data_IF_518137715460
#
_entry.id   IF_518137715460
#
_cell.length_a   1.000
_cell.length_b   1.000
_cell.length_c   1.000
_cell.angle_alpha   90.00
_cell.angle_beta   90.00
_cell.angle_gamma   90.00
#
_symmetry.space_group_name_H-M   'P 1'
#
loop_
_entity.id
_entity.type
_entity.pdbx_description
1 polymer ?
#
# COMPACT_ATOMS: atom_id res chain seq x y z
N UNK A 1 16.11 12.04 40.32
CA UNK A 1 15.18 11.10 39.57
C UNK A 1 15.58 10.44 38.56
N UNK A 2 15.95 9.73 37.76
CA UNK A 2 16.82 8.91 36.84
C UNK A 2 15.71 8.62 35.40
N UNK A 3 15.91 9.68 34.41
CA UNK A 3 14.96 9.18 33.07
C UNK A 3 16.21 8.44 32.54
N UNK A 4 16.17 7.01 32.71
CA UNK A 4 16.84 6.10 31.49
C UNK A 4 15.92 5.69 30.22
N UNK A 5 16.38 6.57 28.95
CA UNK A 5 16.23 6.13 28.04
C UNK A 5 15.65 4.49 27.70
N UNK A 6 14.46 4.70 27.54
CA UNK A 6 13.74 3.28 26.74
C UNK A 6 14.35 2.56 25.35
N UNK A 7 15.66 2.33 25.68
CA UNK A 7 16.09 1.42 24.29
C UNK A 7 15.56 0.03 23.95
N UNK A 8 14.07 0.63 23.51
CA UNK A 8 13.66 -0.80 22.55
C UNK A 8 14.40 -1.34 21.49
N UNK A 9 15.36 -2.26 21.97
CA UNK A 9 15.71 -3.21 20.86
C UNK A 9 14.42 -3.59 20.54
N UNK A 10 14.37 -3.33 19.17
CA UNK A 10 13.53 -4.26 18.15
C UNK A 10 13.95 -5.72 18.13
N UNK A 11 13.73 -6.88 19.05
CA UNK A 11 14.08 -8.13 19.04
C UNK A 11 13.17 -8.58 17.63
N UNK A 12 13.73 -8.31 16.50
CA UNK A 12 13.26 -9.47 15.26
C UNK A 12 12.56 -10.30 16.02
N UNK A 13 11.55 -11.21 16.11
CA UNK A 13 10.85 -12.49 15.60
C UNK A 13 11.90 -13.38 15.16
N UNK A 14 12.61 -14.25 15.94
CA UNK A 14 13.51 -15.47 15.07
C UNK A 14 12.68 -15.77 14.11
N UNK A 15 12.77 -15.70 12.68
CA UNK A 15 12.18 -15.87 11.85
C UNK A 15 11.39 -17.54 11.50
N UNK A 16 12.18 -18.35 12.51
CA UNK A 16 12.08 -19.72 12.42
C UNK A 16 10.48 -19.74 13.54
N UNK A 17 10.01 -19.37 14.23
CA UNK A 17 8.20 -19.47 14.84
C UNK A 17 7.30 -19.09 14.33
N UNK A 18 7.49 -18.39 12.82
CA UNK A 18 6.87 -17.97 12.08
C UNK A 18 6.22 -18.80 11.07
N UNK A 19 7.28 -19.93 10.65
CA UNK A 19 7.12 -20.97 9.56
C UNK A 19 6.26 -22.03 10.58
N UNK A 20 5.95 -22.40 11.80
CA UNK A 20 5.59 -23.72 12.10
C UNK A 20 4.37 -23.24 12.63
N UNK A 21 4.03 -21.82 12.51
CA UNK A 21 2.25 -21.53 13.12
C UNK A 21 1.63 -20.78 11.45
N UNK A 22 1.82 -21.78 10.23
CA UNK A 22 1.44 -20.94 9.22
C UNK A 22 0.42 -21.78 9.11
N UNK A 23 -0.58 -21.29 8.96
CA UNK A 23 -2.20 -22.01 9.27
C UNK A 23 -2.21 -22.12 7.78
N UNK A 24 -2.39 -23.13 6.79
CA UNK A 24 -3.04 -23.41 5.29
C UNK A 24 -4.08 -22.76 5.13
N UNK A 25 -5.39 -22.36 6.29
CA UNK A 25 -6.72 -22.36 6.09
C UNK A 25 -6.70 -20.80 6.00
N UNK A 26 -5.48 -20.31 6.18
CA UNK A 26 -5.44 -18.18 5.69
C UNK A 26 -5.94 -17.90 7.13
N UNK A 27 -5.41 -17.81 7.87
CA UNK A 27 -5.82 -17.88 9.77
C UNK A 27 -4.91 -15.94 9.31
N UNK A 28 -3.69 -15.93 9.18
CA UNK A 28 -3.19 -14.71 9.49
C UNK A 28 -3.99 -13.91 8.52
N UNK A 29 -4.32 -14.27 7.18
CA UNK A 29 -5.29 -13.48 6.61
C UNK A 29 -6.57 -12.63 6.98
N UNK A 30 -7.03 -13.43 8.14
CA UNK A 30 -8.10 -12.94 9.15
C UNK A 30 -7.49 -11.81 9.96
N UNK A 31 -6.68 -11.71 10.55
CA UNK A 31 -6.31 -11.08 11.38
C UNK A 31 -5.75 -9.49 10.49
N UNK A 32 -5.35 -9.90 9.37
CA UNK A 32 -4.77 -8.28 8.65
C UNK A 32 -6.14 -7.50 8.57
N UNK A 33 -5.81 -5.96 8.24
CA UNK A 33 -6.65 -5.07 8.05
C UNK A 33 -7.82 -4.95 9.23
N UNK A 34 -7.67 -5.25 10.14
CA UNK A 34 -8.51 -5.14 11.26
C UNK A 34 -9.64 -3.84 11.66
N UNK A 35 -8.88 -3.09 11.53
CA UNK A 35 -9.41 -1.79 11.25
C UNK A 35 -10.15 -1.53 9.99
N UNK A 36 -11.66 -1.46 9.74
CA UNK A 36 -11.91 -1.24 8.27
C UNK A 36 -12.88 0.43 8.60
N UNK A 37 -12.69 1.20 7.77
CA UNK A 37 -13.71 2.61 7.78
C UNK A 37 -15.04 2.03 7.28
N UNK A 38 -16.08 1.66 8.16
CA UNK A 38 -17.43 1.29 8.23
C UNK A 38 -18.35 2.60 7.63
N UNK A 39 -17.99 3.53 8.62
CA UNK A 39 -19.27 4.80 9.20
C UNK A 39 -17.78 6.08 8.73
N UNK A 40 -18.24 6.96 7.92
CA UNK A 40 -17.66 7.70 7.52
C UNK A 40 -18.91 8.98 8.03
N UNK A 41 -18.65 10.41 8.82
CA UNK A 41 -18.97 11.49 9.05
C UNK A 41 -18.36 12.62 7.92
N UNK A 42 -19.26 13.04 6.76
CA UNK A 42 -19.35 13.51 5.75
C UNK A 42 -20.28 15.25 6.19
N UNK A 43 -19.01 15.91 6.57
CA UNK A 43 -19.62 16.90 6.77
C UNK A 43 -19.41 18.58 5.96
N UNK A 44 -20.28 18.89 4.75
CA UNK A 44 -20.29 19.87 4.27
C UNK A 44 -21.76 20.92 3.63
N UNK A 45 -21.22 21.83 3.91
CA UNK A 45 -22.91 22.65 3.00
C UNK A 45 -23.88 22.29 2.60
N UNK A 46 -24.86 22.48 2.18
CA UNK A 46 -25.93 21.60 0.95
C UNK A 46 -25.53 22.25 -0.18
N UNK A 47 -24.62 23.42 -0.61
CA UNK A 47 -24.10 23.59 -1.47
C UNK A 47 -23.23 22.64 -1.96
N UNK A 48 -22.06 22.24 -1.31
CA UNK A 48 -20.98 21.39 -1.37
C UNK A 48 -21.77 19.88 -1.66
N UNK A 49 -22.45 20.03 -1.14
CA UNK A 49 -23.48 18.61 -1.61
C UNK A 49 -24.10 18.34 -2.06
N UNK A 50 -24.55 19.69 -2.89
CA UNK A 50 -24.89 19.73 -4.12
C UNK A 50 -24.22 19.54 -5.40
N UNK A 51 -22.97 20.03 -5.19
CA UNK A 51 -21.86 19.96 -6.36
C UNK A 51 -21.20 18.53 -6.29
N UNK A 52 -20.95 17.80 -4.86
CA UNK A 52 -20.87 16.02 -5.21
C UNK A 52 -21.77 15.59 -5.51
N UNK A 53 -22.80 15.66 -5.20
CA UNK A 53 -24.06 15.09 -5.82
C UNK A 53 -24.41 15.22 -7.59
N UNK A 54 -24.27 15.97 -7.85
CA UNK A 54 -24.73 16.66 -9.53
C UNK A 54 -23.51 15.69 -10.19
N UNK A 55 -22.74 15.19 -10.00
CA UNK A 55 -21.97 14.09 -10.70
C UNK A 55 -23.08 12.50 -10.22
N UNK A 56 -23.60 12.61 -9.64
CA UNK A 56 -24.32 11.31 -9.59
C UNK A 56 -23.76 11.02 -7.88
N UNK A 57 -24.88 10.19 -7.48
CA UNK A 57 -24.62 10.22 -6.00
C UNK A 57 -23.50 9.43 -5.23
N UNK A 58 -22.70 10.28 -4.52
CA UNK A 58 -21.02 9.82 -4.10
C UNK A 58 -21.30 8.07 -3.44
N UNK A 59 -22.34 7.87 -2.29
CA UNK A 59 -22.48 6.87 -2.18
C UNK A 59 -22.72 5.67 -2.98
N UNK A 60 -23.58 6.32 -4.19
CA UNK A 60 -23.22 5.06 -5.56
C UNK A 60 -22.36 4.90 -5.89
N UNK A 61 -21.48 5.88 -6.40
CA UNK A 61 -19.99 5.87 -7.18
C UNK A 61 -19.19 4.90 -5.97
N UNK A 62 -18.89 5.26 -4.60
CA UNK A 62 -18.19 4.37 -3.81
C UNK A 62 -18.66 3.25 -3.61
N UNK A 63 -19.87 2.42 -4.07
CA UNK A 63 -20.54 1.48 -3.58
C UNK A 63 -19.63 0.77 -5.37
N UNK A 64 -20.31 1.59 -6.13
CA UNK A 64 -19.64 1.06 -7.80
C UNK A 64 -18.23 0.48 -8.01
N UNK A 65 -17.61 1.37 -6.92
CA UNK A 65 -15.69 1.62 -7.09
C UNK A 65 -15.73 0.40 -5.89
N UNK A 66 -16.31 -0.17 -5.30
CA UNK A 66 -16.02 -1.26 -4.42
C UNK A 66 -16.42 -2.67 -4.74
N UNK A 67 -17.19 -2.71 -5.77
CA UNK A 67 -17.66 -3.81 -6.67
C UNK A 67 -16.93 -3.97 -7.97
N UNK A 68 -16.23 -3.00 -8.16
CA UNK A 68 -15.70 -2.80 -9.57
C UNK A 68 -14.17 -3.31 -9.79
N UNK A 69 -13.80 -2.79 -8.41
CA UNK A 69 -12.07 -3.58 -7.37
C UNK A 69 -12.87 -4.79 -6.38
N UNK A 70 -13.58 -5.49 -7.00
CA UNK A 70 -14.10 -6.44 -6.15
C UNK A 70 -13.57 -6.66 -4.20
N UNK A 71 -13.91 -5.72 -3.56
CA UNK A 71 -13.50 -5.45 -2.64
C UNK A 71 -14.65 -5.68 -1.68
N UNK A 72 -14.39 -5.59 -0.59
CA UNK A 72 -15.27 -6.13 0.52
C UNK A 72 -16.43 -4.97 1.25
N UNK A 73 -17.33 -4.92 1.48
CA UNK A 73 -18.85 -3.84 2.00
C UNK A 73 -18.19 -2.67 1.98
N UNK A 74 -18.44 -1.74 1.21
CA UNK A 74 -18.38 -0.12 1.03
C UNK A 74 -18.72 0.24 2.53
N UNK A 75 -18.00 1.20 2.84
CA UNK A 75 -18.57 2.28 4.06
C UNK A 75 -20.17 2.92 3.62
N UNK A 76 -20.78 3.04 5.17
CA UNK A 76 -21.77 3.90 4.78
C UNK A 76 -21.43 5.13 5.17
N UNK A 77 -21.96 6.23 4.41
CA UNK A 77 -21.73 7.58 4.45
C UNK A 77 -23.39 8.61 5.08
N UNK A 78 -22.80 9.28 6.54
CA UNK A 78 -23.53 9.57 7.34
C UNK A 78 -23.57 11.05 6.73
N UNK A 79 -24.54 11.89 6.18
CA UNK A 79 -24.27 13.57 6.13
C UNK A 79 -24.94 14.72 7.19
N UNK A 80 -23.72 15.52 7.63
CA UNK A 80 -23.98 16.61 8.55
C UNK A 80 -24.02 18.10 7.81
N UNK A 81 -25.30 18.69 7.84
CA UNK A 81 -24.64 19.67 7.13
C UNK A 81 -23.96 21.29 7.68
N UNK A 82 -23.62 20.86 8.66
CA UNK A 82 -23.68 22.30 9.76
C UNK A 82 -22.25 21.41 10.76
N UNK A 83 -21.07 22.22 11.59
CA UNK A 83 -20.29 21.49 12.53
C UNK A 83 -21.23 21.66 13.72
N UNK A 84 -22.21 22.10 14.04
CA UNK A 84 -23.09 21.51 15.30
C UNK A 84 -23.64 20.52 15.18
N UNK A 85 -24.10 20.01 13.83
CA UNK A 85 -25.20 18.61 13.75
C UNK A 85 -23.68 17.83 13.88
N UNK A 86 -22.94 17.93 13.10
CA UNK A 86 -21.66 16.97 13.36
C UNK A 86 -21.15 16.65 14.64
N UNK A 87 -21.07 17.53 15.03
CA UNK A 87 -20.76 17.48 16.93
C UNK A 87 -21.34 16.85 17.72
N UNK A 88 -23.02 16.77 17.17
CA UNK A 88 -23.76 16.18 17.63
C UNK A 88 -24.03 14.39 17.24
N UNK A 89 -23.75 14.48 16.49
CA UNK A 89 -24.11 13.17 15.85
C UNK A 89 -22.92 12.21 16.44
N UNK A 90 -21.34 12.90 16.49
CA UNK A 90 -20.46 11.99 17.24
C UNK A 90 -20.31 12.07 18.86
N UNK A 91 -20.73 12.39 19.30
CA UNK A 91 -21.22 12.87 20.92
C UNK A 91 -22.33 11.06 20.95
N UNK A 92 -23.42 10.72 19.55
CA UNK A 92 -24.44 9.94 19.87
C UNK A 92 -23.83 8.56 18.81
N UNK A 93 -22.94 8.46 18.31
CA UNK A 93 -22.46 7.34 16.95
C UNK A 93 -21.50 7.23 17.03
N UNK A 94 -20.94 6.21 16.99
CA UNK A 94 -19.19 5.95 16.32
C UNK A 94 -19.34 6.11 15.16
N UNK A 95 -18.16 7.13 14.56
CA UNK A 95 -17.69 7.47 13.38
C UNK A 95 -16.10 6.47 13.12
N UNK A 96 -16.22 6.04 11.65
CA UNK A 96 -14.29 5.49 12.18
C UNK A 96 -13.69 6.87 11.11
N UNK A 97 -14.15 7.92 10.06
CA UNK A 97 -13.72 8.58 9.87
C UNK A 97 -14.53 10.03 9.62
N UNK A 98 -13.66 11.09 9.93
CA UNK A 98 -14.47 12.47 8.97
C UNK A 98 -13.94 12.85 8.47
N UNK A 99 -14.69 12.91 7.62
CA UNK A 99 -14.65 13.93 6.14
C UNK A 99 -15.25 15.76 6.06
N UNK A 100 -14.57 16.22 6.33
CA UNK A 100 -15.23 17.94 6.57
C UNK A 100 -14.40 18.67 5.48
N UNK A 101 -15.57 19.67 4.97
CA UNK A 101 -15.09 20.95 3.79
C UNK A 101 -14.84 21.95 4.80
N UNK A 102 -13.81 23.13 4.15
CA UNK A 102 -13.28 24.21 5.04
C UNK A 102 -14.43 25.28 5.46
N UNK A 103 -15.48 25.07 4.91
CA UNK A 103 -16.25 26.25 5.22
C UNK A 103 -18.06 25.56 5.53
N UNK A 104 -18.46 26.02 6.80
CA UNK A 104 -19.07 24.68 7.31
C UNK A 104 -20.69 25.40 8.06
N UNK A 105 -20.81 26.99 7.68
CA UNK A 105 -22.13 27.72 7.76
C UNK A 105 -21.45 27.92 9.81
N UNK A 106 -21.29 29.05 10.16
CA UNK A 106 -20.71 29.35 11.73
C UNK A 106 -19.81 28.96 11.87
N UNK A 107 -18.90 27.85 11.56
CA UNK A 107 -17.60 27.60 12.08
C UNK A 107 -16.53 27.19 10.83
N UNK A 108 -15.57 27.76 11.34
CA UNK A 108 -14.37 27.21 10.69
C UNK A 108 -14.08 25.37 10.35
N UNK A 109 -13.64 24.92 9.04
CA UNK A 109 -13.19 23.84 9.24
C UNK A 109 -12.29 23.21 10.12
N UNK A 110 -11.21 23.98 10.02
CA UNK A 110 -9.89 23.83 11.43
C UNK A 110 -10.60 23.85 12.95
N UNK A 111 -11.59 25.03 13.37
CA UNK A 111 -12.27 24.83 14.34
C UNK A 111 -12.49 23.93 15.25
N UNK A 112 -13.41 23.17 14.12
CA UNK A 112 -14.32 21.88 14.10
C UNK A 112 -13.47 20.94 14.31
N UNK A 113 -12.26 20.22 13.24
CA UNK A 113 -11.20 19.41 13.05
C UNK A 113 -10.71 19.32 14.70
N UNK A 114 -10.17 20.65 15.38
CA UNK A 114 -9.67 20.68 16.60
C UNK A 114 -10.68 20.02 17.08
N UNK A 115 -11.76 20.68 17.61
CA UNK A 115 -12.47 20.05 18.46
C UNK A 115 -13.26 18.54 17.88
N UNK A 116 -12.84 17.79 17.41
CA UNK A 116 -12.89 16.48 17.01
C UNK A 116 -11.90 15.75 17.35
N UNK A 117 -10.53 16.36 17.33
CA UNK A 117 -9.32 16.14 17.79
C UNK A 117 -9.59 15.98 19.37
N UNK A 118 -9.65 17.04 19.99
CA UNK A 118 -9.33 17.03 21.39
C UNK A 118 -10.73 15.58 22.12
N UNK A 119 -12.42 16.09 21.28
CA UNK A 119 -13.34 14.72 22.02
C UNK A 119 -13.21 13.07 21.45
N UNK A 120 -12.09 13.02 20.40
CA UNK A 120 -12.35 11.74 19.62
C UNK A 120 -11.10 11.35 18.89
N UNK A 121 -10.28 11.32 19.89
CA UNK A 121 -8.44 11.40 19.08
C UNK A 121 -8.13 10.07 18.20
N UNK A 122 -8.96 9.35 18.38
CA UNK A 122 -8.83 7.76 17.90
C UNK A 122 -9.27 8.09 16.71
N UNK A 123 -10.75 8.97 15.89
CA UNK A 123 -10.88 9.14 15.11
C UNK A 123 -10.31 10.39 13.78
N UNK A 124 -9.51 9.87 12.57
CA UNK A 124 -8.99 10.54 11.64
C UNK A 124 -9.99 11.81 11.16
N UNK A 125 -9.71 12.80 11.06
CA UNK A 125 -10.24 13.84 10.52
C UNK A 125 -9.22 14.36 9.05
N UNK A 126 -10.38 14.65 7.70
CA UNK A 126 -9.74 14.23 6.65
C UNK A 126 -10.61 15.68 5.92
N UNK A 127 -9.20 16.66 5.96
CA UNK A 127 -10.20 18.01 5.03
C UNK A 127 -10.06 17.80 3.75
N UNK A 128 -11.36 18.21 2.87
CA UNK A 128 -11.48 17.70 1.56
C UNK A 128 -12.05 19.22 0.86
N UNK A 129 -11.21 19.69 0.41
CA UNK A 129 -11.83 21.10 -0.33
C UNK A 129 -11.83 21.34 -1.71
N UNK A 130 -12.48 22.17 -2.20
CA UNK A 130 -12.38 22.42 -3.99
C UNK A 130 -11.08 23.45 -4.71
N UNK A 131 -10.11 23.83 -3.93
CA UNK A 131 -9.55 24.47 -4.44
C UNK A 131 -8.32 24.25 -3.52
N UNK A 132 -6.96 24.09 -3.65
CA UNK A 132 -5.55 24.58 -3.51
C UNK A 132 -5.54 26.00 -2.31
N UNK A 133 -6.10 26.72 -2.86
CA UNK A 133 -6.18 28.05 -2.30
C UNK A 133 -7.15 27.89 -0.89
N UNK A 134 -7.89 27.07 -0.75
CA UNK A 134 -9.00 27.16 0.62
C UNK A 134 -8.53 26.27 1.56
N UNK A 135 -8.01 25.20 0.41
CA UNK A 135 -7.22 24.29 1.52
C UNK A 135 -5.81 24.76 2.10
N UNK A 136 -5.15 25.84 1.57
CA UNK A 136 -4.28 26.47 2.28
C UNK A 136 -4.82 27.41 3.79
N UNK A 137 -5.52 28.03 2.70
CA UNK A 137 -6.07 28.78 3.79
C UNK A 137 -6.88 28.16 5.35
N UNK A 138 -6.85 27.17 5.19
CA UNK A 138 -7.87 26.06 6.88
C UNK A 138 -6.03 26.20 7.36
N UNK A 139 -4.85 25.99 7.34
CA UNK A 139 -3.89 25.37 7.41
C UNK A 139 -2.22 25.82 7.78
N UNK A 140 -2.39 27.05 7.19
CA UNK A 140 -1.91 28.33 7.16
C UNK A 140 -1.42 29.06 8.67
N UNK A 141 -0.50 29.13 8.85
CA UNK A 141 -0.24 29.66 10.61
C UNK A 141 -0.39 28.62 11.63
N UNK A 142 -0.67 27.39 12.04
CA UNK A 142 -1.40 26.77 13.17
C UNK A 142 -0.02 25.95 13.39
N UNK A 143 0.37 26.14 14.23
CA UNK A 143 1.02 25.91 15.23
C UNK A 143 0.79 23.76 15.56
N UNK A 144 -0.60 23.41 15.71
CA UNK A 144 -1.15 22.10 15.51
C UNK A 144 -2.08 21.70 14.43
N UNK A 145 -1.46 20.68 13.33
CA UNK A 145 -2.92 20.62 12.66
C UNK A 145 -3.74 19.79 12.75
N UNK A 146 -4.85 20.84 12.28
CA UNK A 146 -6.38 20.32 12.94
C UNK A 146 -7.06 19.40 12.08
N UNK A 147 -5.82 18.48 10.72
CA UNK A 147 -6.47 17.40 10.69
C UNK A 147 -5.43 16.71 9.68
N UNK A 148 -6.04 15.45 9.76
CA UNK A 148 -4.74 14.42 9.61
C UNK A 148 -4.02 14.33 7.98
N UNK A 149 -5.22 14.45 7.28
CA UNK A 149 -4.48 14.58 5.65
C UNK A 149 -5.44 15.59 5.28
N UNK A 150 -5.20 16.26 3.95
CA UNK A 150 -6.00 17.54 3.17
C UNK A 150 -5.58 17.12 1.87
N UNK A 151 -6.91 17.04 1.34
CA UNK A 151 -7.54 16.87 -0.10
C UNK A 151 -8.23 17.71 -0.91
N UNK A 152 -7.84 17.27 -2.33
CA UNK A 152 -8.61 18.63 -3.48
C UNK A 152 -9.82 17.62 -4.06
N UNK A 153 -11.03 18.54 -4.09
CA UNK A 153 -12.20 17.20 -4.86
C UNK A 153 -11.96 17.75 -6.01
N UNK A 154 -11.35 16.76 -6.82
CA UNK A 154 -11.32 17.11 -8.60
C UNK A 154 -12.52 16.43 -9.47
N UNK A 155 -13.86 16.39 -9.04
CA UNK A 155 -14.92 15.87 -9.47
C UNK A 155 -15.04 14.54 -9.64
N UNK A 156 -13.85 13.93 -9.21
CA UNK A 156 -13.83 12.48 -9.25
C UNK A 156 -14.28 11.79 -7.87
N UNK A 157 -14.69 10.74 -8.09
CA UNK A 157 -15.37 10.04 -6.85
C UNK A 157 -14.04 9.20 -6.05
N UNK A 158 -13.41 8.28 -7.26
CA UNK A 158 -12.44 7.98 -6.55
C UNK A 158 -11.42 8.09 -5.90
N UNK A 159 -11.32 9.78 -5.66
CA UNK A 159 -10.54 10.42 -4.36
C UNK A 159 -11.21 9.66 -2.85
N UNK A 160 -12.31 9.60 -2.71
CA UNK A 160 -13.12 9.10 -1.61
C UNK A 160 -12.82 7.31 -1.42
N UNK A 161 -12.53 6.91 -2.46
CA UNK A 161 -12.03 5.33 -2.08
C UNK A 161 -10.51 5.46 -1.57
N UNK A 162 -9.82 6.57 -2.29
CA UNK A 162 -8.31 7.06 -2.05
C UNK A 162 -8.43 7.06 -0.41
N UNK A 163 -9.02 8.05 -0.07
CA UNK A 163 -9.18 8.32 1.47
C UNK A 163 -9.64 7.42 2.38
N UNK A 164 -10.18 7.09 2.13
CA UNK A 164 -10.99 5.78 2.95
C UNK A 164 -9.73 4.62 3.13
N UNK A 165 -8.85 4.25 2.04
CA UNK A 165 -7.87 2.78 1.97
C UNK A 165 -6.68 3.80 2.39
N UNK A 166 -6.35 4.85 2.53
CA UNK A 166 -5.52 5.51 2.99
C UNK A 166 -5.43 5.89 4.57
N UNK A 167 -6.50 6.07 5.35
CA UNK A 167 -7.11 6.03 6.45
C UNK A 167 -7.01 4.52 7.14
N UNK A 168 -7.54 3.55 6.04
CA UNK A 168 -7.42 2.16 7.14
C UNK A 168 -6.00 1.55 6.85
N UNK A 169 -4.89 1.97 5.41
CA UNK A 169 -3.68 1.71 5.72
C UNK A 169 -3.18 1.87 6.72
N UNK A 170 -2.91 3.26 7.11
CA UNK A 170 -2.16 3.84 8.45
C UNK A 170 -2.81 3.63 9.68
N UNK A 171 -4.16 2.88 10.01
CA UNK A 171 -4.35 2.42 11.46
C UNK A 171 -4.00 0.90 11.37
N UNK A 172 -3.82 0.51 10.18
CA UNK A 172 -3.49 -1.06 10.14
C UNK A 172 -1.89 -1.69 9.91
N UNK A 173 -1.41 -0.47 9.51
CA UNK A 173 0.38 -0.06 8.93
C UNK A 173 1.15 -1.15 9.76
N UNK A 174 1.28 -0.48 11.69
CA UNK A 174 2.02 -1.71 12.36
C UNK A 174 2.06 -3.23 12.60
N UNK A 175 0.58 -2.90 12.90
CA UNK A 175 -0.18 -4.54 13.08
C UNK A 175 0.50 -5.49 12.05
N UNK A 176 -0.01 -5.11 10.65
CA UNK A 176 0.34 -5.83 9.57
C UNK A 176 1.29 -5.96 8.95
N UNK A 177 2.53 -5.13 9.31
CA UNK A 177 3.92 -5.12 8.80
C UNK A 177 4.62 -6.20 9.53
N UNK A 178 4.24 -5.60 11.13
CA UNK A 178 4.91 -7.00 12.14
C UNK A 178 4.03 -8.64 11.83
N UNK A 179 3.40 -8.51 12.02
CA UNK A 179 2.35 -9.85 11.78
C UNK A 179 2.63 -10.66 10.36
N UNK A 180 2.90 -9.70 9.44
CA UNK A 180 2.63 -10.52 8.09
C UNK A 180 3.73 -10.27 7.06
N UNK A 181 4.59 -9.36 7.57
CA UNK A 181 5.28 -8.34 6.73
C UNK A 181 4.90 -7.57 5.37
N UNK A 182 3.66 -7.69 5.58
CA UNK A 182 3.58 -6.37 4.73
C UNK A 182 3.69 -5.67 4.32
N UNK A 183 3.73 -5.13 2.56
CA UNK A 183 4.82 -4.22 2.14
C UNK A 183 4.22 -3.02 2.39
N UNK A 184 5.38 -2.01 2.81
CA UNK A 184 4.78 -0.31 2.46
C UNK A 184 5.34 0.38 0.81
N UNK A 185 4.58 1.06 0.49
CA UNK A 185 4.40 2.14 -0.77
C UNK A 185 4.72 3.48 0.30
N UNK A 186 6.14 4.57 0.30
CA UNK A 186 6.21 5.65 0.68
C UNK A 186 5.89 6.40 -0.29
N UNK A 187 4.85 7.40 -0.58
CA UNK A 187 4.50 8.41 -1.32
C UNK A 187 5.19 9.60 -0.57
N UNK A 188 5.84 10.57 -1.02
CA UNK A 188 6.45 11.91 -0.45
C UNK A 188 5.42 12.98 -1.55
N UNK A 189 4.75 13.96 -1.10
CA UNK A 189 3.60 14.28 -2.04
C UNK A 189 3.44 15.21 -1.13
N UNK A 190 3.44 16.84 -0.96
CA UNK A 190 3.17 17.98 -0.18
C UNK A 190 1.76 18.59 -0.89
N UNK A 191 1.69 18.66 -1.91
CA UNK A 191 0.63 19.33 -3.09
C UNK A 191 -0.58 18.35 -2.49
N UNK A 192 -1.68 19.04 -1.85
CA UNK A 192 -3.33 18.17 -1.80
C UNK A 192 -3.40 18.03 -2.92
N UNK A 193 -3.63 18.80 -4.57
CA UNK A 193 -3.52 18.45 -5.49
C UNK A 193 -3.14 17.18 -6.06
N UNK A 194 -1.57 17.11 -6.72
CA UNK A 194 -0.82 16.21 -6.82
C UNK A 194 -1.35 14.95 -6.01
N UNK A 195 -1.80 14.89 -4.38
CA UNK A 195 -1.67 13.87 -4.12
C UNK A 195 -3.17 13.37 -4.43
N UNK A 196 -4.24 14.41 -4.59
CA UNK A 196 -5.57 14.10 -4.79
C UNK A 196 -5.53 13.26 -6.00
N UNK A 197 -5.26 13.64 -7.12
CA UNK A 197 -4.79 13.02 -8.35
C UNK A 197 -3.47 11.12 -8.06
N UNK A 198 -2.84 11.16 -7.71
CA UNK A 198 -2.06 10.12 -7.39
C UNK A 198 -2.35 9.09 -6.81
N UNK A 199 -2.94 9.49 -5.63
CA UNK A 199 -3.61 8.63 -4.66
C UNK A 199 -4.70 7.27 -5.25
N UNK A 200 -5.72 7.89 -5.93
CA UNK A 200 -6.87 7.05 -6.56
C UNK A 200 -5.83 6.24 -7.48
N UNK A 201 -5.07 6.44 -8.26
CA UNK A 201 -4.00 5.91 -9.36
C UNK A 201 -3.73 4.52 -8.65
N UNK A 202 -2.83 5.25 -7.41
CA UNK A 202 -1.95 4.03 -6.74
C UNK A 202 -2.89 2.92 -6.07
N UNK A 203 -3.99 3.62 -5.38
CA UNK A 203 -5.41 2.68 -5.24
C UNK A 203 -5.29 1.61 -6.03
N UNK A 204 -5.97 2.27 -7.16
CA UNK A 204 -6.85 1.14 -8.43
C UNK A 204 -5.66 0.28 -8.66
N UNK A 205 -4.26 0.87 -8.60
CA UNK A 205 -3.24 -0.26 -9.74
C UNK A 205 -2.77 -1.20 -8.26
N UNK A 206 -2.71 -0.73 -7.14
CA UNK A 206 -2.11 -1.79 -5.90
C UNK A 206 -3.54 -2.66 -6.72
N UNK A 207 -4.57 -2.23 -6.02
CA UNK A 207 -5.76 -3.59 -5.72
C UNK A 207 -5.61 -4.30 -7.13
N UNK A 208 -5.85 -4.01 -8.70
CA UNK A 208 -5.59 -4.49 -9.85
C UNK A 208 -4.44 -5.76 -9.92
N UNK A 209 -3.25 -4.65 -9.38
CA UNK A 209 -1.84 -5.78 -9.44
C UNK A 209 -2.49 -6.74 -8.47
N UNK A 210 -2.34 -6.81 -7.14
CA UNK A 210 -3.12 -7.84 -6.29
C UNK A 210 -3.70 -9.18 -6.52
N UNK A 211 -4.95 -8.77 -6.90
CA UNK A 211 -5.82 -9.28 -7.59
C UNK A 211 -5.19 -9.69 -8.82
N UNK A 212 -4.61 -9.83 -9.62
CA UNK A 212 -4.00 -10.38 -11.22
C UNK A 212 -2.97 -11.23 -10.90
N UNK A 213 -2.27 -11.00 -9.46
CA UNK A 213 -1.39 -12.19 -9.04
C UNK A 213 -1.62 -13.20 -8.40
N UNK A 214 -3.05 -13.50 -8.16
CA UNK A 214 -3.95 -14.06 -7.00
C UNK A 214 -3.98 -15.26 -7.67
N UNK A 215 -4.05 -16.05 -7.56
CA UNK A 215 -4.27 -17.63 -7.77
C UNK A 215 -5.27 -17.99 -8.12
N UNK A 216 -5.69 -18.07 -9.77
CA UNK A 216 -6.87 -18.94 -10.30
C UNK A 216 -7.64 -20.09 -9.40
N UNK A 217 -6.58 -20.38 -8.67
CA UNK A 217 -7.54 -21.46 -8.07
C UNK A 217 -7.97 -21.41 -6.93
N UNK A 218 -7.62 -20.05 -6.18
CA UNK A 218 -8.26 -19.79 -5.06
C UNK A 218 -10.39 -19.41 -5.38
N UNK A 219 -10.75 -19.58 -4.45
CA UNK A 219 -12.37 -19.22 -4.30
C UNK A 219 -12.09 -17.43 -3.96
N UNK A 220 -13.62 -16.98 -4.40
CA UNK A 220 -13.90 -15.81 -3.91
C UNK A 220 -13.46 -15.17 -2.60
N UNK A 221 -13.81 -15.51 -1.68
CA UNK A 221 -13.35 -15.73 -0.38
C UNK A 221 -11.83 -15.67 -0.07
N UNK A 222 -11.50 -16.77 -0.26
CA UNK A 222 -9.62 -16.49 -0.10
C UNK A 222 -9.14 -15.28 -0.97
N UNK A 223 -9.35 -15.13 -1.99
CA UNK A 223 -9.34 -14.19 -2.77
C UNK A 223 -9.35 -12.32 -1.82
N UNK A 224 -10.36 -12.69 -1.05
CA UNK A 224 -10.86 -11.21 -0.49
C UNK A 224 -10.18 -10.85 0.59
N UNK A 225 -9.47 -12.24 1.37
CA UNK A 225 -9.00 -12.57 2.70
C UNK A 225 -7.70 -12.08 2.59
N UNK A 226 -6.57 -12.72 0.95
CA UNK A 226 -5.45 -12.30 0.52
C UNK A 226 -5.06 -11.22 0.16
N UNK A 227 -6.50 -10.55 -0.66
CA UNK A 227 -6.37 -8.79 -0.37
C UNK A 227 -5.64 -8.18 0.65
N UNK A 228 -6.35 -8.35 1.70
CA UNK A 228 -5.45 -7.32 3.17
C UNK A 228 -4.15 -7.99 3.23
N UNK A 229 -3.39 -8.77 2.74
CA UNK A 229 -2.00 -8.08 2.54
C UNK A 229 -1.47 -7.75 1.42
N UNK A 230 -2.14 -6.57 0.92
CA UNK A 230 -1.77 -5.71 -0.02
C UNK A 230 -1.12 -4.70 0.20
N UNK A 231 0.07 -4.31 -0.43
CA UNK A 231 0.56 -3.44 -0.01
C UNK A 231 0.31 -2.06 0.78
N UNK A 232 0.32 -1.76 1.40
CA UNK A 232 -0.10 -0.40 2.11
C UNK A 232 0.74 1.05 1.73
N UNK A 233 -0.17 2.13 1.52
CA UNK A 233 0.46 3.38 0.77
C UNK A 233 0.21 4.39 2.54
N UNK A 234 1.40 5.19 2.73
CA UNK A 234 2.04 5.91 3.63
C UNK A 234 2.29 7.10 3.04
N UNK A 235 1.77 8.27 3.26
CA UNK A 235 2.00 9.52 2.66
C UNK A 235 2.80 10.13 3.76
N UNK A 236 3.83 11.00 3.12
CA UNK A 236 4.24 12.33 3.94
C UNK A 236 4.47 13.68 3.03
N UNK A 237 4.31 14.66 3.93
CA UNK A 237 4.33 16.09 2.94
C UNK A 237 5.57 16.77 3.26
N UNK A 238 6.51 15.94 3.79
CA UNK A 238 8.02 16.85 3.91
C UNK A 238 9.35 15.57 4.42
N UNK A 239 10.16 15.93 4.56
CA UNK A 239 11.75 15.39 4.07
C UNK A 239 11.51 14.52 5.69
N UNK A 240 11.32 15.44 6.60
CA UNK A 240 11.60 15.02 8.09
C UNK A 240 10.27 13.50 8.39
N UNK A 241 8.85 13.82 7.80
CA UNK A 241 8.48 12.61 7.93
C UNK A 241 8.15 12.02 6.90
N UNK A 242 9.18 11.85 6.07
CA UNK A 242 9.23 10.68 4.86
C UNK A 242 10.47 10.04 5.40
N UNK A 243 11.15 10.54 6.41
CA UNK A 243 12.58 9.97 6.57
C UNK A 243 11.92 9.07 7.88
N UNK A 244 10.95 9.81 8.97
CA UNK A 244 10.56 8.80 10.33
C UNK A 244 9.89 7.70 9.33
N UNK A 245 9.20 7.69 8.52
CA UNK A 245 8.42 6.49 8.28
C UNK A 245 8.90 5.70 7.19
N UNK A 246 9.97 6.16 7.19
CA UNK A 246 11.18 5.01 6.24
C UNK A 246 12.43 4.60 7.31
N UNK A 247 12.51 4.96 8.42
CA UNK A 247 13.21 4.72 9.28
C UNK A 247 12.30 3.44 10.11
N UNK A 248 10.77 3.99 10.56
CA UNK A 248 10.00 3.17 11.18
C UNK A 248 9.87 1.58 10.22
N UNK A 249 9.67 1.87 9.26
CA UNK A 249 9.44 1.01 7.80
C UNK A 249 9.89 0.13 7.45
N UNK A 250 11.68 0.58 7.77
CA UNK A 250 12.55 0.19 6.23
C UNK A 250 12.70 -1.73 5.91
N UNK A 251 12.13 -2.54 6.84
CA UNK A 251 12.06 -3.61 6.47
C UNK A 251 11.11 -3.76 5.61
N UNK A 252 10.26 -3.05 5.33
CA UNK A 252 8.71 -3.42 4.78
C UNK A 252 8.55 -2.59 4.15
N UNK A 253 9.59 -1.50 3.48
CA UNK A 253 9.88 -0.32 2.00
C UNK A 253 9.46 -1.71 0.95
N UNK A 254 8.50 -1.06 0.25
CA UNK A 254 8.75 -1.82 -1.02
C UNK A 254 9.37 -0.71 -2.23
N UNK A 255 8.36 -0.06 -1.99
CA UNK A 255 9.48 1.37 -3.18
C UNK A 255 9.18 2.43 -2.02
N UNK A 256 9.58 3.33 -2.86
CA UNK A 256 9.26 5.00 -2.64
C UNK A 256 9.52 5.67 -3.58
N UNK A 257 8.37 6.75 -3.81
CA UNK A 257 7.60 7.34 -5.07
C UNK A 257 7.72 8.76 -4.26
N UNK A 258 8.82 10.08 -4.40
CA UNK A 258 9.03 11.13 -4.09
C UNK A 258 8.26 12.15 -5.17
N UNK A 259 7.71 13.34 -4.73
CA UNK A 259 7.96 14.54 -5.35
C UNK A 259 9.86 14.78 -5.55
N UNK A 260 10.32 16.15 -6.26
CA UNK A 260 11.22 16.89 -6.02
C UNK A 260 11.29 17.83 -5.20
N UNK A 261 10.22 18.70 -5.35
CA UNK A 261 9.76 19.99 -4.44
C UNK A 261 9.19 19.64 -3.43
N UNK A 262 9.84 20.30 -2.16
CA UNK A 262 8.91 19.89 -1.01
C UNK A 262 9.37 20.10 0.02
N UNK A 263 8.99 20.58 1.45
CA UNK A 263 9.56 21.37 2.24
C UNK A 263 10.71 20.16 3.12
N UNK A 264 11.93 21.12 3.85
CA UNK A 264 13.02 20.77 4.44
C UNK A 264 13.11 21.42 5.52
N UNK A 265 13.40 21.00 6.76
CA UNK A 265 13.50 21.80 7.92
C UNK A 265 12.61 23.30 7.82
N UNK A 266 11.41 23.19 7.68
CA UNK A 266 10.06 24.21 7.54
C UNK A 266 10.01 24.76 6.70
N UNK A 267 11.61 24.56 5.38
CA UNK A 267 11.56 25.18 4.23
C UNK A 267 11.20 24.61 2.91
N UNK A 268 10.36 25.11 1.76
CA UNK A 268 10.45 24.90 0.71
C UNK A 268 11.88 24.73 0.37
N UNK A 269 12.13 23.59 -0.16
CA UNK A 269 13.35 22.97 -0.89
C UNK A 269 12.75 22.49 -2.63
N UNK A 270 14.09 23.03 -3.70
CA UNK A 270 13.89 22.69 -4.89
C UNK A 270 14.52 21.30 -5.19
N UNK A 271 15.12 20.35 -4.23
CA UNK A 271 16.13 19.80 -4.17
C UNK A 271 15.70 18.56 -3.46
N UNK A 272 14.53 18.81 -2.67
CA UNK A 272 14.26 17.68 -1.37
C UNK A 272 14.06 16.40 -1.50
N UNK A 273 13.58 16.12 -2.91
CA UNK A 273 13.57 14.78 -2.97
C UNK A 273 14.39 13.77 -3.69
N UNK A 274 15.45 14.84 -4.19
CA UNK A 274 16.50 14.25 -4.70
C UNK A 274 17.48 13.70 -3.87
N UNK A 275 17.34 14.85 -2.62
CA UNK A 275 18.54 14.47 -1.39
C UNK A 275 17.64 13.69 -0.54
N UNK A 276 16.54 13.32 -0.26
CA UNK A 276 15.89 11.98 0.43
C UNK A 276 15.61 10.73 -0.36
N UNK A 277 16.13 10.59 -2.09
CA UNK A 277 15.96 9.60 -2.89
C UNK A 277 17.85 9.10 -2.53
N UNK A 278 18.55 10.17 -2.75
CA UNK A 278 19.72 9.55 -2.78
C UNK A 278 20.10 9.15 -1.19
N UNK A 279 19.54 9.45 -0.17
CA UNK A 279 20.09 9.10 1.73
C UNK A 279 19.47 7.81 1.41
N UNK A 280 17.98 7.67 1.15
CA UNK A 280 17.56 6.19 1.09
C UNK A 280 18.59 5.11 0.37
N UNK A 281 18.71 5.71 -1.34
CA UNK A 281 19.40 4.60 -1.79
C UNK A 281 21.53 4.11 -1.44
N UNK A 282 21.27 5.44 -0.35
CA UNK A 282 22.99 5.01 0.51
C UNK A 282 22.15 4.11 1.11
N UNK A 283 21.40 3.88 1.77
CA UNK A 283 21.13 3.11 3.31
C UNK A 283 20.42 1.32 2.47
N UNK A 284 19.78 1.41 1.55
CA UNK A 284 19.05 0.51 0.44
C UNK A 284 19.27 0.48 -0.88
N UNK A 285 20.22 0.24 -1.10
CA UNK A 285 20.58 -0.05 -2.74
C UNK A 285 20.35 -0.01 -3.54
N UNK A 286 19.27 -1.78 -3.28
CA UNK A 286 18.01 -1.99 -4.51
C UNK A 286 17.17 -1.63 -4.15
N UNK A 287 16.31 -0.73 -3.09
CA UNK A 287 15.07 -0.10 -3.51
C UNK A 287 14.72 0.19 -4.53
N UNK A 288 13.53 0.14 -5.23
CA UNK A 288 12.79 0.67 -6.06
C UNK A 288 12.59 2.28 -5.56
N UNK A 289 13.35 2.97 -6.34
CA UNK A 289 12.65 4.34 -6.46
C UNK A 289 12.05 4.81 -7.67
N UNK A 290 11.37 5.97 -7.11
CA UNK A 290 10.55 6.76 -8.28
C UNK A 290 10.29 8.40 -7.78
N UNK A 291 10.96 8.67 -9.33
CA UNK A 291 10.81 10.19 -8.81
C UNK A 291 9.47 10.90 -9.98
N UNK A 292 8.89 11.51 -9.26
CA UNK A 292 7.61 12.51 -9.73
C UNK A 292 8.23 13.79 -10.10
N UNK A 293 7.74 14.64 -11.28
CA UNK A 293 8.37 15.68 -11.41
C UNK A 293 7.06 16.18 -12.35
N UNK A 294 6.57 17.84 -11.96
CA UNK A 294 5.82 18.20 -13.57
C UNK A 294 7.53 18.80 -14.66
N UNK A 295 8.27 19.06 -13.97
CA UNK A 295 9.44 19.54 -14.61
C UNK A 295 10.20 18.65 -15.21
N UNK A 296 10.27 18.40 -16.73
CA UNK A 296 11.16 17.40 -17.25
C UNK A 296 12.69 17.32 -17.44
N UNK A 297 13.16 18.52 -17.06
CA UNK A 297 14.26 18.76 -16.71
C UNK A 297 15.38 17.81 -15.43
N UNK A 298 14.18 17.50 -14.58
CA UNK A 298 14.05 16.32 -13.07
C UNK A 298 14.62 15.51 -13.58
N UNK A 299 14.17 14.62 -15.15
CA UNK A 299 14.83 13.58 -15.40
C UNK A 299 16.55 13.06 -15.33
N UNK A 300 17.15 14.22 -15.50
CA UNK A 300 18.77 14.15 -15.57
C UNK A 300 19.06 14.16 -14.16
N UNK A 301 18.37 14.21 -13.01
CA UNK A 301 18.65 14.03 -11.53
C UNK A 301 17.92 12.54 -11.32
N UNK A 302 17.24 12.48 -11.77
CA UNK A 302 16.92 10.90 -11.67
C UNK A 302 18.11 9.77 -11.85
N UNK A 303 18.54 10.19 -13.05
CA UNK A 303 19.68 8.74 -13.61
C UNK A 303 20.94 9.23 -13.03
N UNK A 304 21.35 10.10 -11.75
CA UNK A 304 22.00 10.55 -10.64
C UNK A 304 21.96 9.25 -9.63
N UNK A 305 20.89 9.44 -9.48
CA UNK A 305 20.50 8.06 -8.49
C UNK A 305 19.45 7.17 -9.19
N UNK A 306 19.87 5.85 -9.58
CA UNK A 306 19.37 4.79 -10.50
C UNK A 306 17.79 5.14 -10.06
N UNK A 307 17.26 5.63 -10.51
CA UNK A 307 15.73 6.12 -10.07
C UNK A 307 14.46 6.09 -11.35
N UNK A 308 13.53 5.51 -11.50
CA UNK A 308 12.80 5.72 -12.43
C UNK A 308 11.86 7.15 -12.72
N UNK A 309 11.76 7.81 -13.45
CA UNK A 309 11.23 8.84 -13.60
C UNK A 309 10.01 9.00 -14.45
N UNK A 310 9.21 9.40 -13.73
CA UNK A 310 7.52 10.10 -14.47
C UNK A 310 7.54 11.33 -14.31
N UNK A 311 6.78 12.19 -15.69
CA UNK A 311 6.19 13.16 -15.32
C UNK A 311 4.65 13.31 -14.74
N UNK A 312 4.57 13.79 -13.77
CA UNK A 312 3.54 14.54 -13.21
C UNK A 312 2.14 14.67 -14.25
N UNK A 313 2.23 15.55 -15.59
CA UNK A 313 1.41 16.03 -16.45
C UNK A 313 1.47 15.36 -17.98
N UNK A 314 2.20 13.88 -18.00
CA UNK A 314 2.05 13.04 -19.22
C UNK A 314 0.98 12.62 -19.28
N UNK A 315 0.09 12.84 -20.33
CA UNK A 315 -0.59 11.30 -20.30
C UNK A 315 -0.40 10.17 -20.54
N UNK A 316 0.67 9.70 -20.07
CA UNK A 316 1.53 8.39 -20.26
C UNK A 316 1.46 8.01 -19.15
N UNK A 317 1.25 8.76 -18.09
CA UNK A 317 1.75 8.58 -16.60
C UNK A 317 1.47 7.39 -15.59
N UNK A 318 -0.31 7.29 -16.35
CA UNK A 318 -1.07 5.84 -15.86
C UNK A 318 -0.43 4.74 -16.21
N UNK A 319 0.39 4.94 -17.62
CA UNK A 319 0.74 3.85 -18.31
C UNK A 319 2.32 3.51 -17.70
N UNK A 320 2.50 4.83 -17.09
CA UNK A 320 4.64 4.55 -16.76
C UNK A 320 4.37 3.89 -15.24
N UNK A 321 3.04 4.39 -14.87
CA UNK A 321 3.15 3.96 -13.10
C UNK A 321 2.73 2.26 -13.33
N UNK A 322 2.07 1.58 -14.26
CA UNK A 322 1.62 0.46 -13.99
C UNK A 322 3.24 -0.15 -14.71
N UNK A 323 3.70 0.03 -15.69
CA UNK A 323 4.64 -0.35 -15.93
C UNK A 323 5.66 -0.56 -15.16
N UNK A 324 5.74 0.36 -13.98
CA UNK A 324 6.63 0.48 -12.76
C UNK A 324 6.26 -0.79 -11.33
N UNK A 325 4.82 -0.63 -11.61
CA UNK A 325 4.66 -1.91 -11.09
C UNK A 325 4.93 -2.98 -10.98
N UNK A 326 4.54 -3.73 -12.77
CA UNK A 326 5.00 -4.60 -13.22
C UNK A 326 5.99 -5.20 -13.27
N UNK A 327 7.51 -4.24 -13.42
CA UNK A 327 8.78 -4.39 -13.30
C UNK A 327 9.70 -3.72 -12.29
N UNK A 328 9.35 -3.73 -11.68
CA UNK A 328 9.63 -2.85 -10.09
C UNK A 328 9.33 -3.72 -9.41
N UNK A 329 8.01 -4.14 -8.79
CA UNK A 329 7.68 -4.15 -7.78
C UNK A 329 7.15 -5.92 -7.63
N UNK A 330 7.33 -6.86 -9.08
CA UNK A 330 7.25 -7.99 -8.82
C UNK A 330 5.47 -8.37 -9.06
N UNK A 331 4.74 -7.32 -9.45
CA UNK A 331 3.64 -7.76 -9.94
C UNK A 331 3.57 -8.08 -11.06
N UNK A 332 4.41 -8.21 -11.97
CA UNK A 332 4.42 -8.60 -13.49
C UNK A 332 5.40 -10.34 -13.33
N UNK A 333 5.71 -10.68 -14.51
CA UNK A 333 6.30 -11.55 -14.53
C UNK A 333 8.14 -11.60 -13.82
N UNK A 334 8.52 -12.70 -13.22
CA UNK A 334 9.50 -12.83 -12.58
C UNK A 334 10.87 -12.63 -13.75
N UNK A 335 11.76 -11.30 -13.66
CA UNK A 335 12.68 -11.49 -14.98
C UNK A 335 14.16 -12.17 -14.64
N UNK A 336 14.80 -13.33 -14.71
CA UNK A 336 15.66 -13.28 -14.67
C UNK A 336 16.85 -12.66 -15.56
N UNK A 337 17.38 -12.15 -14.82
CA UNK A 337 18.84 -11.37 -15.46
C UNK A 337 19.94 -11.12 -14.79
N UNK A 338 21.29 -11.01 -15.70
CA UNK A 338 22.69 -11.17 -15.07
C UNK A 338 22.59 -9.52 -14.22
N UNK A 339 23.62 -9.29 -13.58
CA UNK A 339 23.88 -7.98 -13.21
C UNK A 339 23.89 -7.06 -14.18
N UNK A 340 24.27 -7.26 -15.22
CA UNK A 340 24.39 -6.25 -16.33
C UNK A 340 23.12 -5.83 -17.33
N UNK A 341 21.76 -6.63 -16.10
CA UNK A 341 20.59 -6.52 -17.20
C UNK A 341 20.06 -7.52 -18.09
N UNK A 342 21.34 -8.33 -19.05
CA UNK A 342 20.65 -9.24 -19.80
C UNK A 342 19.86 -10.10 -19.12
N UNK A 343 18.77 -10.29 -20.35
CA UNK A 343 17.46 -11.32 -19.86
C UNK A 343 17.14 -12.75 -19.96
N UNK A 344 17.29 -13.76 -19.18
CA UNK A 344 18.07 -14.84 -19.38
C UNK A 344 16.46 -15.70 -19.51
N UNK A 345 15.55 -15.42 -18.89
CA UNK A 345 14.31 -15.97 -18.71
C UNK A 345 13.53 -15.32 -17.61
N UNK A 346 11.65 -15.75 -18.47
CA UNK A 346 11.02 -15.20 -17.60
C UNK A 346 10.29 -16.41 -16.93
N UNK A 347 9.14 -15.80 -15.53
CA UNK A 347 8.53 -17.08 -15.12
C UNK A 347 6.76 -16.20 -14.62
N UNK A 348 5.99 -16.22 -15.19
CA UNK A 348 4.68 -16.20 -14.55
C UNK A 348 4.01 -16.65 -13.13
N UNK A 349 4.27 -17.68 -13.18
CA UNK A 349 3.74 -18.66 -12.16
C UNK A 349 5.12 -19.48 -11.25
N UNK A 350 4.86 -19.54 -10.13
CA UNK A 350 5.50 -20.53 -9.42
C UNK A 350 6.67 -21.85 -9.77
N UNK A 351 5.49 -22.21 -10.49
CA UNK A 351 6.34 -23.58 -11.86
C UNK A 351 7.29 -22.96 -12.07
N UNK A 352 6.90 -21.97 -13.00
CA UNK A 352 7.68 -21.72 -14.08
C UNK A 352 9.25 -21.06 -13.26
N UNK A 353 9.08 -20.63 -12.24
CA UNK A 353 9.79 -19.52 -11.67
C UNK A 353 11.07 -21.02 -10.86
N UNK A 354 10.37 -22.15 -10.32
CA UNK A 354 11.22 -23.31 -9.63
C UNK A 354 11.97 -24.00 -11.04
N UNK A 355 11.04 -23.92 -12.14
CA UNK A 355 11.84 -24.82 -13.48
C UNK A 355 12.88 -23.72 -13.68
N UNK A 356 13.27 -22.11 -13.86
CA UNK A 356 14.17 -21.76 -14.39
C UNK A 356 14.91 -21.37 -13.17
N UNK A 357 15.04 -21.82 -11.54
CA UNK A 357 15.62 -21.51 -10.70
C UNK A 357 16.80 -22.76 -10.98
N UNK A 358 16.55 -24.21 -11.73
CA UNK A 358 17.25 -25.18 -12.05
C UNK A 358 18.25 -24.94 -13.23
N UNK A 359 18.52 -23.98 -13.81
CA UNK A 359 19.18 -23.86 -14.66
C UNK A 359 19.52 -22.79 -14.89
N UNK A 360 19.37 -21.37 -14.27
CA UNK A 360 19.93 -20.38 -14.44
C UNK A 360 21.29 -19.87 -14.23
N UNK A 361 21.99 -19.17 -14.81
CA UNK A 361 23.35 -18.86 -14.13
C UNK A 361 23.52 -18.59 -13.04
N UNK A 362 25.15 -18.63 -12.35
CA UNK A 362 24.69 -18.60 -10.86
C UNK A 362 25.15 -16.79 -10.71
N UNK A 363 25.45 -16.42 -11.60
CA UNK A 363 25.90 -14.88 -11.31
C UNK A 363 23.98 -14.10 -11.39
N UNK A 364 23.19 -14.72 -12.30
CA UNK A 364 21.61 -14.36 -12.02
C UNK A 364 21.44 -14.62 -10.69
N UNK A 365 21.35 -15.66 -10.29
CA UNK A 365 21.10 -16.21 -8.77
C UNK A 365 21.31 -15.81 -7.72
N UNK A 366 22.23 -15.30 -7.56
CA UNK A 366 22.85 -14.33 -6.70
C UNK A 366 22.93 -13.06 -6.55
N UNK A 367 22.93 -12.59 -7.97
CA UNK A 367 22.54 -11.40 -8.35
C UNK A 367 20.73 -10.76 -7.58
N UNK A 368 19.78 -11.69 -8.16
CA UNK A 368 18.25 -11.79 -7.54
C UNK A 368 18.68 -12.35 -5.96
N UNK A 369 19.23 -12.86 -5.49
CA UNK A 369 18.86 -13.43 -3.92
C UNK A 369 19.60 -12.56 -3.26
N UNK A 370 20.42 -11.22 -3.39
CA UNK A 370 20.87 -10.38 -3.18
C UNK A 370 20.14 -9.12 -2.72
N UNK A 371 19.77 -9.14 -4.20
CA UNK A 371 18.71 -7.81 -4.10
C UNK A 371 17.43 -7.88 -3.60
N UNK A 372 17.11 -9.14 -2.95
CA UNK A 372 15.48 -9.11 -2.35
C UNK A 372 14.48 -9.77 -3.18
N UNK A 373 15.04 -10.08 -4.72
CA UNK A 373 14.29 -9.74 -5.87
C UNK A 373 12.80 -10.79 -5.91
N UNK A 374 13.88 -12.02 -5.53
CA UNK A 374 12.63 -13.40 -5.18
C UNK A 374 11.39 -12.86 -4.02
N UNK A 375 12.15 -12.87 -2.87
CA UNK A 375 11.10 -12.31 -1.99
C UNK A 375 10.08 -11.41 -2.06
N UNK A 376 10.35 -10.16 -2.78
CA UNK A 376 9.51 -9.26 -3.07
C UNK A 376 8.44 -9.75 -4.41
N UNK A 377 9.16 -10.43 -5.16
CA UNK A 377 7.56 -11.07 -5.83
C UNK A 377 7.13 -12.23 -5.47
N UNK A 378 7.54 -12.55 -4.94
CA UNK A 378 6.61 -13.91 -4.11
C UNK A 378 5.61 -13.12 -3.06
N UNK A 379 6.14 -12.26 -2.71
CA UNK A 379 5.77 -11.27 -1.61
C UNK A 379 3.84 -10.84 -2.35
N UNK A 380 4.10 -9.60 -3.69
CA UNK A 380 3.30 -9.51 -4.46
C UNK A 380 2.01 -10.52 -4.66
N UNK A 381 2.61 -11.66 -4.64
CA UNK A 381 1.43 -12.63 -4.75
C UNK A 381 0.77 -13.25 -3.28
N UNK A 382 1.18 -12.81 -2.52
CA UNK A 382 0.77 -12.74 -1.07
C UNK A 382 1.18 -13.95 -0.35
N UNK A 383 2.20 -14.59 -0.84
CA UNK A 383 3.01 -15.74 -0.04
C UNK A 383 3.68 -15.39 0.89
N UNK A 384 3.44 -14.86 1.99
CA UNK A 384 3.38 -14.64 3.25
C UNK A 384 4.65 -15.50 3.47
N UNK A 385 4.61 -16.87 3.91
CA UNK A 385 5.04 -17.61 4.69
C UNK A 385 6.42 -18.52 3.37
N UNK A 386 6.51 -17.98 2.37
CA UNK A 386 7.70 -18.24 1.59
C UNK A 386 8.39 -16.63 1.57
N UNK A 387 8.05 -15.80 1.08
CA UNK A 387 8.29 -14.27 0.98
C UNK A 387 9.15 -14.54 2.28
N UNK A 388 8.71 -14.23 3.55
CA UNK A 388 9.58 -14.72 4.70
C UNK A 388 10.92 -15.62 4.40
N UNK A 389 10.55 -16.99 4.22
CA UNK A 389 11.89 -17.88 3.77
C UNK A 389 12.99 -17.48 2.99
N UNK A 390 12.64 -16.76 1.85
CA UNK A 390 13.00 -16.29 0.30
C UNK A 390 13.65 -14.87 0.60
N UNK A 391 13.98 -14.39 2.02
CA UNK A 391 14.29 -12.95 2.24
C UNK A 391 16.05 -13.18 2.14
N UNK A 392 16.57 -12.01 1.72
CA UNK A 392 18.01 -11.98 1.49
C UNK A 392 18.71 -12.06 2.52
N UNK A 393 18.05 -12.04 3.95
CA UNK A 393 18.75 -12.17 5.00
C UNK A 393 19.32 -13.59 5.15
N UNK A 394 18.28 -14.39 5.11
CA UNK A 394 18.25 -15.86 5.09
C UNK A 394 20.00 -16.41 3.66
N UNK A 395 20.35 -15.24 2.51
CA UNK A 395 21.28 -16.21 2.36
C UNK A 395 22.64 -15.51 2.34
N UNK A 396 22.30 -14.51 3.69
CA UNK A 396 23.87 -13.83 4.28
C UNK A 396 24.81 -15.24 4.65
N UNK A 397 24.25 -16.04 5.44
CA UNK A 397 25.91 -17.67 5.71
C UNK A 397 25.56 -18.13 4.22
N UNK A 398 25.00 -18.55 3.45
CA UNK A 398 24.89 -19.64 2.35
C UNK A 398 26.47 -18.53 1.50
N UNK A 399 27.71 -19.49 1.41
CA UNK A 399 28.96 -19.25 0.90
C UNK A 399 28.75 -20.02 -1.00
N UNK A 400 28.28 -21.17 -1.41
CA UNK A 400 27.87 -21.99 -2.09
C UNK A 400 26.57 -21.55 -3.15
N UNK A 401 27.05 -21.02 -4.82
CA UNK A 401 25.82 -21.26 -5.52
C UNK A 401 24.79 -22.32 -5.67
N UNK A 402 25.44 -23.62 -5.65
CA UNK A 402 24.82 -25.04 -5.51
C UNK A 402 23.70 -25.06 -4.25
N UNK A 403 24.61 -24.82 -3.20
CA UNK A 403 23.75 -24.74 -2.05
C UNK A 403 22.33 -23.90 -1.99
N UNK A 404 22.52 -22.58 -2.14
CA UNK A 404 21.90 -21.58 -3.04
C UNK A 404 20.67 -21.96 -3.56
N UNK A 405 20.79 -22.80 -4.72
CA UNK A 405 19.99 -23.20 -5.68
C UNK A 405 19.45 -24.26 -5.20
N UNK A 406 19.50 -25.35 -4.57
CA UNK A 406 18.83 -26.59 -3.93
C UNK A 406 18.21 -25.63 -2.47
N UNK A 407 18.80 -24.77 -1.43
CA UNK A 407 18.06 -24.44 -0.99
C UNK A 407 16.74 -23.43 -1.56
N UNK A 408 16.42 -22.79 -2.37
CA UNK A 408 15.15 -22.04 -3.27
C UNK A 408 14.31 -23.18 -3.68
N UNK A 409 14.91 -23.88 -4.58
CA UNK A 409 14.26 -24.98 -4.79
C UNK A 409 13.19 -25.57 -4.52
N UNK A 410 13.96 -25.84 -3.23
CA UNK A 410 12.85 -26.73 -1.79
C UNK A 410 12.31 -26.37 -1.36
N UNK A 411 12.44 -25.02 -0.97
CA UNK A 411 11.27 -24.01 -0.41
C UNK A 411 10.16 -23.84 -1.18
N UNK A 412 10.47 -23.70 -2.55
CA UNK A 412 9.64 -23.07 -3.40
C UNK A 412 8.41 -24.78 -3.80
N UNK A 413 9.36 -25.85 -4.13
CA UNK A 413 8.99 -26.92 -4.02
C UNK A 413 7.87 -27.34 -2.66
N UNK A 414 8.33 -27.31 -1.40
CA UNK A 414 7.61 -27.69 -0.64
C UNK A 414 6.54 -26.97 -0.70
N UNK A 415 6.34 -25.59 -0.67
CA UNK A 415 5.03 -24.68 -0.73
C UNK A 415 3.75 -25.20 -2.20
N UNK A 416 4.52 -25.43 -3.15
CA UNK A 416 3.78 -26.35 -4.20
C UNK A 416 3.28 -27.53 -3.90
N UNK A 417 3.84 -28.67 -3.26
CA UNK A 417 3.21 -29.36 -2.87
C UNK A 417 2.17 -29.36 -2.06
N UNK A 418 2.50 -28.08 -0.81
CA UNK A 418 1.13 -28.42 0.11
C UNK A 418 0.11 -28.00 -0.01
N UNK A 419 0.16 -26.84 -1.46
CA UNK A 419 -0.91 -26.42 -1.54
C UNK A 419 -1.73 -27.48 -2.82
N UNK A 420 -1.41 -28.27 -3.29
CA UNK A 420 -1.52 -29.41 -4.02
C UNK A 420 -2.19 -30.18 -2.74
N UNK A 421 -1.92 -30.50 -2.08
CA UNK A 421 -2.20 -31.42 -1.01
C UNK A 421 -3.74 -30.53 -0.31
N UNK A 422 -3.66 -29.36 -0.22
CA UNK A 422 -4.55 -28.74 0.80
C UNK A 422 -5.95 -28.41 -0.11
N UNK A 423 -5.55 -28.42 -1.59
CA UNK A 423 -6.56 -28.63 -2.44
C UNK A 423 -7.47 -30.05 -2.52
N UNK A 424 -6.63 -31.18 -2.14
CA UNK A 424 -7.09 -32.66 -2.49
C UNK A 424 -7.92 -32.75 -1.04
N UNK A 425 -7.41 -32.07 -0.29
CA UNK A 425 -8.01 -32.15 1.36
C UNK A 425 -9.44 -32.00 1.41
N UNK A 426 -9.86 -30.87 0.57
CA UNK A 426 -10.89 -29.66 0.72
C UNK A 426 -12.11 -31.10 -0.19
N UNK A 427 -11.76 -31.98 -0.89
CA UNK A 427 -12.22 -32.95 -1.64
C UNK A 427 -12.54 -34.18 -1.06
N UNK A 428 -13.13 -33.81 0.42
CA UNK A 428 -13.09 -34.92 0.87
C UNK A 428 -14.21 -36.06 0.52
N UNK A 429 -13.94 -37.52 0.62
CA UNK A 429 -14.78 -38.46 0.23
C UNK A 429 -16.19 -38.12 0.10
N UNK A 430 -17.15 -36.97 1.52
CA UNK A 430 -18.31 -37.03 1.54
C UNK A 430 -18.54 -36.21 0.02
N UNK A 431 -17.86 -35.32 -0.61
CA UNK A 431 -18.11 -34.44 -1.99
C UNK A 431 -18.24 -35.37 -3.27
N UNK A 432 -18.00 -36.77 -2.52
CA UNK A 432 -18.73 -38.09 -4.10
C UNK A 432 -19.32 -38.54 -3.17
N UNK A 433 -20.23 -37.87 -3.10
CA UNK A 433 -21.75 -38.44 -3.37
C UNK A 433 -21.95 -39.62 -4.60
N UNK A 434 -21.84 -40.71 -5.01
CA UNK A 434 -22.30 -41.10 -5.96
C UNK A 434 -23.82 -41.00 -6.42
N UNK A 435 -24.45 -40.47 -5.77
CA UNK A 435 -26.06 -40.45 -5.90
C UNK A 435 -26.37 -39.00 -6.90
N UNK A 436 -25.02 -37.96 -7.25
CA UNK A 436 -25.46 -36.83 -7.53
C UNK A 436 -24.77 -36.92 -9.16
N UNK A 437 -24.42 -38.25 -9.95
CA UNK A 437 -23.67 -38.69 -11.03
C UNK A 437 -24.74 -38.97 -12.14
N UNK A 438 -25.76 -38.19 -11.46
CA UNK A 438 -27.34 -39.12 -12.92
C UNK A 438 -27.32 -37.81 -13.55
N UNK A 439 -26.24 -37.04 -14.32
CA UNK A 439 -26.42 -36.73 -15.82
C UNK A 439 -26.40 -37.69 -16.97
N UNK A 440 -27.57 -37.96 -16.99
CA UNK A 440 -28.17 -38.76 -18.58
C UNK A 440 -28.52 -37.70 -19.73
N UNK A 441 -27.84 -38.08 -20.83
CA UNK A 441 -27.55 -37.56 -21.97
C UNK A 441 -29.27 -36.53 -22.52
#
# INVERSE_FOLDING_TARGET
>A
MNNEPITGVLIMPSSLHYIDDYDPHFKIFHELMAFKVREILLVSSPYDAYIMEEDGSMASRIINEYHGLNLSQPPRITRAATADQALTLLGRHHFDLVVTMPHLGGMDGCVFGSKVRKNHPDTPVILLAHSVRDAVNQVEGLDKPCFDNTYIWCCDSDIMLAIVKNAEDRMNVDFDTAKAMVRVILLVEDSPLHRSTLLPMLYSEVVQQTQAVLDEGLNELHRLLKMRARPKILTASNYEQAMQIFEQYQPYIFCVMSDVRFPRAGRESARAGFELLTEIRSRVPDLPLLMLSTETENRELSLEIPAVFIEKKAETMRGELHDFFLNYLGFGDFIFRTPDGIEIGRAGRLREFENLLKSIPEESLLYHARCNHFSNWVMARAEIALAARLHKDHFKDITGSDELREDLIFKVHALRKLRQQGVVAQFSARDFDPEITDFRP
#
